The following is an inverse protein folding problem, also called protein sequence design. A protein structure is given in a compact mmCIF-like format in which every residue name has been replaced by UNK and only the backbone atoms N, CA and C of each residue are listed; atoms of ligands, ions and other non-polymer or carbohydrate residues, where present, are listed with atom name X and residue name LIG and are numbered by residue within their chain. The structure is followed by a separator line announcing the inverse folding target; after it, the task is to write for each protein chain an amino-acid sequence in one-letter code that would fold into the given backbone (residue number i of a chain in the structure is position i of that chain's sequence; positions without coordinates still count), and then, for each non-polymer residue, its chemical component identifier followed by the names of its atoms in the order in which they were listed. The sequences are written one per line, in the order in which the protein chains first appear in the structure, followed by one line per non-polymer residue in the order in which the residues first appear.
data_IF_105787794901
#
_entry.id   IF_105787794901
#
_cell.length_a   1.000
_cell.length_b   1.000
_cell.length_c   1.000
_cell.angle_alpha   90.00
_cell.angle_beta   90.00
_cell.angle_gamma   90.00
#
_symmetry.space_group_name_H-M   'P 1'
#
loop_
_entity.id
_entity.type
_entity.pdbx_description
1 polymer ?
#
# COMPACT_ATOMS: atom_id res chain seq x y z
N UNK A 1 -10.95 33.08 -4.53
CA UNK A 1 -11.57 31.65 -5.02
C UNK A 1 -10.82 30.96 -4.29
N UNK A 2 -10.35 30.32 -3.50
CA UNK A 2 -9.00 29.32 -3.10
C UNK A 2 -9.44 28.40 -2.36
N UNK A 3 -9.64 27.14 -3.18
CA UNK A 3 -10.11 26.01 -2.09
C UNK A 3 -9.17 25.12 -1.90
N UNK A 4 -8.29 25.37 -0.59
CA UNK A 4 -7.52 24.90 -0.01
C UNK A 4 -7.99 23.58 0.91
N UNK A 5 -7.93 22.48 0.21
CA UNK A 5 -8.60 21.39 0.70
C UNK A 5 -7.98 20.83 1.55
N UNK A 6 -8.70 20.46 2.83
CA UNK A 6 -8.38 20.42 3.77
C UNK A 6 -7.70 18.37 3.97
N UNK A 7 -6.51 18.72 4.41
CA UNK A 7 -5.44 17.23 4.84
C UNK A 7 -6.29 16.74 5.77
N UNK A 8 -7.09 15.96 5.56
CA UNK A 8 -7.94 15.18 6.76
C UNK A 8 -7.19 14.67 7.57
N UNK A 9 -5.72 15.20 8.53
CA UNK A 9 -5.15 14.33 9.51
C UNK A 9 -5.79 13.19 10.48
N UNK A 10 -6.27 12.08 9.90
CA UNK A 10 -6.49 10.36 9.84
C UNK A 10 -5.46 10.21 11.23
N UNK A 11 -5.65 10.10 12.54
CA UNK A 11 -4.82 10.21 13.94
C UNK A 11 -4.70 8.35 13.42
N UNK A 12 -3.17 8.68 13.70
CA UNK A 12 -2.19 7.31 13.31
C UNK A 12 -2.85 6.35 14.85
N UNK A 13 -2.87 5.26 15.07
CA UNK A 13 -3.70 4.47 16.42
C UNK A 13 -2.50 4.33 17.21
N UNK A 14 -2.99 4.71 18.81
CA UNK A 14 -2.06 4.72 19.45
C UNK A 14 -1.47 3.97 19.98
N UNK A 15 0.03 3.90 20.36
CA UNK A 15 1.25 3.38 20.90
C UNK A 15 1.46 1.42 19.94
N UNK A 16 1.81 1.87 18.75
CA UNK A 16 2.55 0.72 18.68
C UNK A 16 4.65 0.88 18.53
N UNK A 17 4.74 0.11 19.57
CA UNK A 17 6.35 -0.11 20.19
C UNK A 17 6.72 -0.95 18.43
N UNK A 18 7.59 -0.22 17.66
CA UNK A 18 8.63 -0.93 16.57
C UNK A 18 7.92 -1.78 16.37
N UNK A 19 7.22 -1.67 15.38
CA UNK A 19 6.84 -2.50 14.18
C UNK A 19 7.31 -2.74 13.82
N UNK A 20 8.77 -4.11 13.60
CA UNK A 20 10.04 -4.26 11.99
C UNK A 20 8.79 -4.83 11.13
N UNK A 21 8.63 -3.83 10.06
CA UNK A 21 7.75 -4.31 9.28
C UNK A 21 8.76 -4.54 8.08
N UNK A 22 9.13 -6.41 8.27
CA UNK A 22 9.91 -7.16 7.51
C UNK A 22 9.33 -6.84 6.14
N UNK A 23 10.60 -6.92 5.09
CA UNK A 23 10.57 -6.79 3.84
C UNK A 23 9.58 -7.79 3.24
N UNK A 24 9.38 -9.16 3.70
CA UNK A 24 8.84 -10.49 3.10
C UNK A 24 7.42 -9.68 3.96
N UNK A 25 6.61 -9.56 5.42
CA UNK A 25 5.31 -9.04 4.91
C UNK A 25 4.61 -7.99 3.83
N UNK A 26 5.77 -7.11 3.91
CA UNK A 26 4.96 -6.27 2.71
C UNK A 26 5.18 -6.65 1.57
N UNK A 27 5.79 -7.60 0.73
CA UNK A 27 5.87 -8.51 0.00
C UNK A 27 4.27 -9.44 -0.05
N UNK A 28 4.29 -9.96 0.98
CA UNK A 28 2.97 -10.84 0.79
C UNK A 28 1.32 -10.15 1.12
N UNK A 29 1.68 -9.02 1.54
CA UNK A 29 0.28 -8.10 1.28
C UNK A 29 0.45 -7.33 0.23
N UNK A 30 1.32 -6.95 -0.37
CA UNK A 30 1.16 -6.66 -2.02
C UNK A 30 0.68 -7.86 -2.66
N UNK A 31 1.11 -8.94 -2.39
CA UNK A 31 0.63 -10.15 -3.35
C UNK A 31 -0.97 -10.31 -3.06
N UNK A 32 -1.43 -9.86 -1.78
CA UNK A 32 -2.58 -10.11 -1.56
C UNK A 32 -3.82 -8.74 -2.56
N UNK A 33 -3.27 -7.88 -2.83
CA UNK A 33 -4.10 -7.13 -3.98
C UNK A 33 -4.38 -7.42 -5.28
N UNK A 34 -3.24 -8.60 -5.42
CA UNK A 34 -3.49 -9.08 -7.01
C UNK A 34 -4.50 -10.06 -7.38
N UNK A 35 -4.80 -10.65 -6.23
CA UNK A 35 -6.39 -11.60 -6.06
C UNK A 35 -7.94 -10.72 -5.75
N UNK A 36 -7.89 -9.43 -5.99
CA UNK A 36 -8.78 -8.61 -6.48
C UNK A 36 -8.77 -7.89 -7.45
N UNK A 37 -9.53 -8.20 -8.35
CA UNK A 37 -9.54 -7.94 -10.07
C UNK A 37 -9.90 -5.93 -9.76
N UNK A 38 -10.66 -5.23 -8.59
CA UNK A 38 -10.27 -4.04 -8.25
C UNK A 38 -9.30 -3.75 -7.65
N UNK A 39 -8.40 -3.92 -7.08
CA UNK A 39 -6.96 -3.99 -6.38
C UNK A 39 -5.76 -4.68 -7.41
N UNK A 40 -5.85 -4.78 -8.57
CA UNK A 40 -4.98 -5.25 -9.71
C UNK A 40 -4.24 -3.92 -9.93
N UNK A 41 -4.50 -3.02 -10.16
CA UNK A 41 -4.31 -1.67 -10.66
C UNK A 41 -3.06 -1.14 -9.36
N UNK A 42 -3.34 -0.96 -8.61
CA UNK A 42 -2.43 -1.16 -7.26
C UNK A 42 -1.22 -1.82 -6.43
N UNK A 43 -1.92 -3.22 -7.26
CA UNK A 43 -0.93 -4.32 -7.33
C UNK A 43 0.43 -3.76 -8.12
N UNK A 44 -0.02 -3.48 -9.62
CA UNK A 44 0.73 -3.32 -10.55
C UNK A 44 1.84 -2.09 -10.30
N UNK A 45 1.40 -0.64 -9.55
CA UNK A 45 1.73 0.38 -8.93
C UNK A 45 2.81 -0.08 -8.13
N UNK A 46 2.33 -0.81 -7.15
CA UNK A 46 3.58 -1.60 -6.06
C UNK A 46 4.92 -2.43 -7.37
N UNK A 47 4.36 -3.10 -7.67
CA UNK A 47 5.03 -4.01 -8.21
C UNK A 47 6.28 -3.71 -9.27
N UNK A 48 5.94 -2.52 -9.74
CA UNK A 48 6.39 -1.74 -10.42
C UNK A 48 7.81 -0.70 -9.94
N UNK A 49 6.70 -0.27 -8.44
CA UNK A 49 7.49 0.86 -8.01
C UNK A 49 8.85 -0.14 -6.94
N UNK A 50 8.34 -0.82 -6.72
CA UNK A 50 9.33 -1.46 -5.35
C UNK A 50 10.01 -2.37 -5.81
N UNK A 51 9.57 -3.58 -6.66
CA UNK A 51 9.83 -4.99 -7.19
C UNK A 51 11.19 -5.17 -8.47
N UNK A 52 10.44 -3.58 -9.19
CA UNK A 52 11.19 -4.12 -10.74
C UNK A 52 12.22 -2.80 -11.08
N UNK A 53 13.19 -2.63 -9.84
CA UNK A 53 14.10 -1.99 -9.52
C UNK A 53 14.11 -0.56 -10.36
N UNK A 54 13.39 0.14 -10.46
CA UNK A 54 12.90 1.28 -11.36
C UNK A 54 14.10 2.51 -10.95
N UNK A 55 14.90 3.23 -11.53
CA UNK A 55 15.73 4.33 -10.98
C UNK A 55 14.30 5.30 -10.61
N UNK A 56 13.69 5.52 -11.08
CA UNK A 56 12.56 6.91 -10.71
C UNK A 56 11.23 6.42 -10.62
N UNK A 57 10.03 6.83 -9.74
CA UNK A 57 8.79 6.95 -9.55
C UNK A 57 8.16 7.33 -11.14
N UNK A 58 8.66 8.71 -11.81
CA UNK A 58 8.70 8.73 -13.11
C UNK A 58 8.65 7.75 -14.01
N UNK A 59 9.51 6.69 -13.78
CA UNK A 59 10.11 6.00 -14.91
C UNK A 59 8.98 4.77 -14.64
N UNK A 60 8.98 4.72 -13.44
CA UNK A 60 7.59 3.79 -12.91
C UNK A 60 6.13 3.67 -14.01
N UNK A 61 5.95 5.33 -13.81
CA UNK A 61 4.78 6.01 -14.26
C UNK A 61 4.76 5.25 -15.57
N UNK A 62 5.97 6.11 -16.57
CA UNK A 62 6.24 6.12 -17.46
C UNK A 62 6.07 4.43 -17.90
N UNK A 63 6.44 3.23 -17.53
CA UNK A 63 6.07 2.04 -17.67
C UNK A 63 4.62 1.71 -17.72
N UNK A 64 4.01 2.35 -16.78
CA UNK A 64 2.82 1.81 -16.48
C UNK A 64 1.71 2.12 -17.86
N UNK A 65 2.39 3.56 -18.08
CA UNK A 65 1.63 4.00 -19.24
C UNK A 65 0.28 5.20 -18.23
N UNK A 66 0.82 5.60 -17.18
CA UNK A 66 0.46 6.39 -16.55
C UNK A 66 0.88 8.15 -16.48
N UNK A 67 -0.48 9.09 -15.99
CA UNK A 67 0.34 10.45 -16.33
C UNK A 67 0.78 10.42 -14.45
N UNK A 68 1.97 10.89 -14.21
CA UNK A 68 2.49 10.71 -13.13
C UNK A 68 1.63 11.04 -11.61
N UNK A 69 0.56 12.32 -12.19
CA UNK A 69 -0.19 12.59 -11.00
C UNK A 69 -1.63 11.46 -10.58
N UNK A 70 -1.91 10.62 -11.45
CA UNK A 70 -2.19 9.38 -12.00
C UNK A 70 -1.81 8.29 -10.88
N UNK A 71 -0.26 8.19 -11.39
CA UNK A 71 0.51 7.02 -10.91
C UNK A 71 0.57 7.45 -9.02
N UNK A 72 0.75 8.20 -8.62
CA UNK A 72 0.81 9.18 -7.38
C UNK A 72 -0.28 8.92 -6.85
N UNK A 73 -1.61 9.11 -6.96
CA UNK A 73 -2.52 9.03 -6.58
C UNK A 73 -3.01 7.33 -6.28
N UNK A 74 -2.66 6.74 -7.44
CA UNK A 74 -2.68 5.23 -6.82
C UNK A 74 -1.48 4.38 -6.13
N UNK A 75 -0.25 5.03 -6.32
CA UNK A 75 0.63 4.90 -5.35
C UNK A 75 0.22 5.26 -3.80
N UNK A 76 -0.01 5.74 -3.13
CA UNK A 76 -0.58 6.68 -1.93
C UNK A 76 -1.83 5.64 -1.54
N UNK A 77 -2.56 5.10 -2.25
CA UNK A 77 -4.28 4.31 -1.90
C UNK A 77 -3.32 2.50 -1.88
N UNK A 78 -2.35 2.45 -2.90
CA UNK A 78 -1.78 1.27 -2.64
C UNK A 78 -1.10 1.33 -1.66
N UNK A 79 0.01 2.14 -0.80
CA UNK A 79 0.64 2.21 0.25
C UNK A 79 -0.27 2.04 1.29
N UNK A 80 -1.40 2.64 1.80
CA UNK A 80 -2.92 2.75 2.63
C UNK A 80 -3.39 1.49 2.79
N UNK A 81 -3.81 0.77 1.50
CA UNK A 81 -4.14 -0.55 1.48
C UNK A 81 -3.44 -1.90 2.16
N UNK A 82 -1.72 -1.26 2.03
CA UNK A 82 -1.12 -2.43 2.33
C UNK A 82 -1.23 -2.59 3.77
N UNK A 83 -0.73 -1.36 4.10
CA UNK A 83 -0.73 -0.99 5.63
C UNK A 83 -2.49 -1.48 7.03
N UNK A 84 -2.99 -1.40 5.59
CA UNK A 84 -5.10 -1.64 6.40
C UNK A 84 -4.49 -3.43 6.44
N UNK A 85 -4.37 -3.86 5.25
CA UNK A 85 -4.16 -5.31 5.43
C UNK A 85 -3.09 -5.70 6.31
N UNK A 86 -2.05 -5.17 6.38
CA UNK A 86 -0.77 -5.46 7.80
C UNK A 86 -1.57 -5.47 9.27
N UNK A 87 -1.98 -4.22 9.09
CA UNK A 87 -2.76 -3.52 10.21
C UNK A 87 -3.87 -5.07 10.70
N UNK A 88 -4.61 -5.24 9.75
CA UNK A 88 -5.33 -6.49 10.08
C UNK A 88 -4.71 -7.66 9.94
N UNK A 89 -3.67 -8.75 9.90
CA UNK A 89 -2.82 -9.20 9.95
C UNK A 89 -2.72 -9.50 11.33
N UNK A 90 -1.68 -7.93 11.84
CA UNK A 90 -1.48 -8.65 13.63
C UNK A 90 -2.43 -7.88 14.68
N UNK A 91 -3.11 -7.18 13.99
CA UNK A 91 -4.36 -7.40 14.90
C UNK A 91 -5.56 -8.27 14.89
N UNK A 92 -5.48 -9.01 14.05
CA UNK A 92 -6.24 -10.41 14.29
C UNK A 92 -5.69 -11.30 15.05
N UNK A 93 -6.69 -11.60 16.12
CA UNK A 93 -6.16 -12.78 17.21
C UNK A 93 -5.82 -13.66 16.17
N UNK A 94 -5.04 -14.35 16.84
CA UNK A 94 -4.50 -16.06 15.80
C UNK A 94 -5.47 -17.03 16.89
N UNK A 95 -6.65 -16.84 16.73
CA UNK A 95 -7.86 -17.76 16.88
C UNK A 95 -7.04 -19.32 16.92
N UNK A 96 -6.49 -19.68 18.04
CA UNK A 96 -6.02 -20.99 18.35
C UNK A 96 -7.13 -22.16 18.63
N UNK A 97 -7.14 -22.38 17.30
CA UNK A 97 -8.71 -23.56 17.12
C UNK A 97 -8.80 -24.39 18.66
N UNK A 98 -9.80 -24.52 19.17
CA UNK A 98 -9.09 -25.90 20.77
C UNK A 98 -9.41 -26.89 19.56
N UNK A 99 -8.92 -28.19 20.04
CA UNK A 99 -8.42 -29.32 19.60
C UNK A 99 -10.03 -30.20 20.07
#
# INVERSE_FOLDING_TARGET
MSHAGTVSRRRPPPAAGRVRWTWSSRSEAAEALRDDPREAKLHAVLATTYFHRVPTQATAAQRLGLPFSTYRRHLERAQQRVCELLWRRETTPRVERPH
#
